data_IF_062404862881
#
_entry.id   IF_062404862881
#
_cell.length_a   1.000
_cell.length_b   1.000
_cell.length_c   1.000
_cell.angle_alpha   90.00
_cell.angle_beta   90.00
_cell.angle_gamma   90.00
#
_symmetry.space_group_name_H-M   'P 1'
#
loop_
_entity.id
_entity.type
_entity.pdbx_description
1 polymer ?
#
# COMPACT_ATOMS: atom_id res chain seq x y z
N UNK A 1 -19.70 2.41 18.92
CA UNK A 1 -20.20 3.61 18.86
C UNK A 1 -18.62 4.60 18.49
N UNK A 2 -18.97 5.01 17.27
CA UNK A 2 -17.78 5.68 16.82
C UNK A 2 -16.95 7.04 17.16
N UNK A 3 -15.37 6.27 17.09
CA UNK A 3 -14.31 7.26 17.91
C UNK A 3 -13.79 8.47 17.11
N UNK A 4 -13.30 9.51 17.26
CA UNK A 4 -12.45 10.24 16.37
C UNK A 4 -11.30 10.00 16.98
N UNK A 5 -10.38 9.18 16.32
CA UNK A 5 -9.01 9.01 16.78
C UNK A 5 -7.98 10.17 15.78
N UNK A 6 -6.45 10.58 16.49
CA UNK A 6 -5.79 11.04 15.25
C UNK A 6 -4.80 10.40 15.50
N UNK A 7 -3.95 9.90 14.51
CA UNK A 7 -2.83 9.13 14.01
C UNK A 7 -1.66 10.01 13.53
N UNK A 8 -0.55 9.35 13.26
CA UNK A 8 0.20 9.94 12.92
C UNK A 8 0.82 8.97 11.32
N UNK A 9 0.90 8.99 9.94
CA UNK A 9 1.30 8.41 9.23
C UNK A 9 2.55 9.08 8.35
N UNK A 10 3.43 8.70 8.65
CA UNK A 10 4.66 9.16 7.79
C UNK A 10 5.06 10.24 8.03
N UNK A 11 4.64 10.95 8.93
CA UNK A 11 5.21 12.46 9.61
C UNK A 11 4.45 13.26 9.34
N UNK A 12 2.73 12.65 8.99
CA UNK A 12 1.80 13.15 8.77
C UNK A 12 0.13 13.40 9.76
N UNK A 13 0.01 13.66 10.26
CA UNK A 13 -1.27 13.71 11.05
C UNK A 13 -2.61 13.91 10.52
N UNK A 14 -3.90 12.66 10.56
CA UNK A 14 -4.55 11.94 9.77
C UNK A 14 -5.77 12.23 11.23
N UNK A 15 -6.61 12.31 11.11
CA UNK A 15 -7.94 12.44 12.05
C UNK A 15 -9.03 11.56 11.05
N UNK A 16 -9.25 10.10 11.79
CA UNK A 16 -10.22 8.98 11.59
C UNK A 16 -11.07 8.95 12.23
N UNK A 17 -12.26 8.05 11.63
CA UNK A 17 -13.26 8.18 12.42
C UNK A 17 -13.35 6.71 12.69
N UNK A 18 -13.59 5.64 13.74
CA UNK A 18 -13.54 4.40 13.64
C UNK A 18 -14.26 3.61 15.11
N UNK A 19 -14.64 2.47 14.89
CA UNK A 19 -15.35 2.10 16.30
C UNK A 19 -14.22 1.12 16.38
N UNK A 20 -13.25 0.66 16.11
CA UNK A 20 -12.26 0.13 16.72
C UNK A 20 -11.44 0.37 17.41
N UNK A 21 -10.31 0.01 18.27
CA UNK A 21 -9.65 0.42 19.10
C UNK A 21 -8.39 1.55 19.16
N UNK A 22 -8.09 2.12 19.99
CA UNK A 22 -6.96 3.56 19.54
C UNK A 22 -5.78 2.83 19.07
N UNK A 23 -5.61 1.89 20.01
CA UNK A 23 -4.38 0.99 20.20
C UNK A 23 -4.26 0.66 18.56
N UNK A 24 -4.90 -0.26 18.32
CA UNK A 24 -5.50 -1.04 16.88
C UNK A 24 -4.93 0.23 15.65
N UNK A 25 -5.77 1.23 15.61
CA UNK A 25 -5.46 2.36 15.11
C UNK A 25 -4.35 2.31 14.51
N UNK A 26 -3.69 2.62 15.78
CA UNK A 26 -2.14 3.66 15.98
C UNK A 26 -1.16 2.40 15.39
N UNK A 27 -1.28 1.51 15.48
CA UNK A 27 -0.33 0.25 14.89
C UNK A 27 -0.58 -0.04 13.72
N UNK A 28 -1.86 -0.02 12.94
CA UNK A 28 -2.35 0.02 11.71
C UNK A 28 -1.37 1.28 11.25
N UNK A 29 -1.42 2.30 11.60
CA UNK A 29 -0.64 3.72 11.22
C UNK A 29 0.83 3.64 11.52
N UNK A 30 1.39 2.73 12.23
CA UNK A 30 2.84 2.44 12.26
C UNK A 30 3.41 1.40 11.31
N UNK A 31 2.55 0.77 11.33
CA UNK A 31 2.98 -0.78 10.07
C UNK A 31 3.18 0.35 8.67
N UNK A 32 2.11 0.87 8.44
CA UNK A 32 1.89 1.78 7.00
C UNK A 32 3.26 2.45 7.19
N UNK A 33 3.83 3.27 8.29
CA UNK A 33 4.66 4.03 8.19
C UNK A 33 5.89 3.99 7.99
N UNK A 34 6.24 2.64 8.52
CA UNK A 34 7.21 1.62 8.63
C UNK A 34 7.52 1.09 6.92
N UNK A 35 6.74 0.71 6.68
CA UNK A 35 6.58 0.37 4.72
C UNK A 35 7.39 1.40 4.20
N UNK A 36 6.18 2.86 4.31
CA UNK A 36 6.63 4.07 3.77
C UNK A 36 8.01 4.15 3.35
N UNK A 37 8.46 4.27 4.43
CA UNK A 37 10.03 4.59 5.43
C UNK A 37 10.95 3.69 4.43
N UNK A 38 10.70 2.47 4.46
CA UNK A 38 11.24 1.11 3.38
C UNK A 38 11.43 1.76 2.39
N UNK A 39 10.34 2.10 1.79
CA UNK A 39 10.39 2.33 -0.06
C UNK A 39 11.02 3.38 -0.11
N UNK A 40 10.67 4.20 0.98
CA UNK A 40 11.50 5.53 0.78
C UNK A 40 12.65 5.67 0.82
N UNK A 41 13.87 4.73 1.67
CA UNK A 41 14.90 4.82 1.65
C UNK A 41 15.58 3.75 0.39
N UNK A 42 15.06 2.77 0.05
CA UNK A 42 15.31 2.33 -1.28
C UNK A 42 15.06 3.08 -2.61
N UNK A 43 14.02 3.33 -2.77
CA UNK A 43 13.24 4.18 -4.06
C UNK A 43 14.11 5.35 -4.48
N UNK A 44 14.03 6.24 -3.11
CA UNK A 44 14.47 7.39 -2.90
C UNK A 44 13.28 8.76 -3.83
N UNK A 45 12.36 7.66 -3.70
CA UNK A 45 11.11 8.58 -4.23
C UNK A 45 10.07 9.34 -3.45
N UNK A 46 9.22 10.67 -4.06
CA UNK A 46 8.59 11.37 -3.39
C UNK A 46 8.07 10.61 -2.29
N UNK A 47 7.54 11.22 -0.88
CA UNK A 47 6.83 10.72 0.17
C UNK A 47 4.96 10.26 -0.45
N UNK A 48 4.71 10.82 -1.76
CA UNK A 48 3.23 10.39 -1.96
C UNK A 48 3.72 9.42 -3.14
N UNK A 49 4.80 9.19 -3.88
CA UNK A 49 4.74 7.50 -4.46
C UNK A 49 5.02 6.51 -3.69
N UNK A 50 5.73 6.83 -2.53
CA UNK A 50 5.70 5.54 -1.66
C UNK A 50 4.90 5.44 -1.04
N UNK A 51 3.77 5.87 -0.75
CA UNK A 51 2.36 6.06 -0.07
C UNK A 51 1.61 5.06 -1.06
N UNK A 52 1.88 5.32 -2.37
CA UNK A 52 1.34 4.33 -3.37
C UNK A 52 1.49 2.92 -3.41
N UNK A 53 3.00 3.14 -3.15
CA UNK A 53 3.64 1.65 -3.39
C UNK A 53 3.48 0.92 -2.38
N UNK A 54 3.41 1.97 -1.32
CA UNK A 54 3.13 0.89 0.19
C UNK A 54 1.55 0.79 0.07
N UNK A 55 0.73 1.02 -0.21
CA UNK A 55 -1.18 0.36 -0.34
C UNK A 55 -1.19 -0.47 -1.30
N UNK A 56 0.06 -0.16 -2.72
CA UNK A 56 -0.15 -1.37 -3.70
C UNK A 56 0.50 -2.83 -2.78
N UNK A 57 1.66 -2.86 -1.88
CA UNK A 57 2.18 -3.84 -1.62
C UNK A 57 0.75 -4.27 -0.57
N UNK A 58 0.22 -3.62 0.17
CA UNK A 58 -0.96 -4.18 1.00
C UNK A 58 -2.35 -4.82 0.22
N UNK A 59 -2.28 -3.96 -0.81
CA UNK A 59 -3.81 -4.37 -1.61
C UNK A 59 -3.25 -6.26 -2.10
N UNK A 60 -1.71 -6.20 -2.70
CA UNK A 60 -1.22 -7.23 -3.06
C UNK A 60 -1.78 -8.70 -2.18
N UNK A 61 -1.03 -8.01 -0.72
CA UNK A 61 -1.20 -9.45 -0.07
C UNK A 61 -2.02 -9.45 0.59
N UNK A 62 -3.41 -8.10 0.48
CA UNK A 62 -4.76 -8.58 1.20
C UNK A 62 -5.63 -9.22 -0.23
N UNK A 63 -5.42 -9.00 -1.10
CA UNK A 63 -5.54 -10.12 -2.42
C UNK A 63 -5.36 -11.50 -2.53
N UNK A 64 -4.01 -12.14 -2.09
CA UNK A 64 -3.14 -12.95 -1.94
C UNK A 64 -4.13 -14.27 -1.04
N UNK A 65 -4.20 -13.35 0.21
CA UNK A 65 -4.98 -13.79 1.93
C UNK A 65 -6.81 -14.11 0.97
N UNK A 66 -7.29 -13.02 0.51
CA UNK A 66 -8.51 -13.27 -0.06
C UNK A 66 -8.72 -14.65 -1.37
N UNK A 67 -7.59 -14.57 -2.31
CA UNK A 67 -7.43 -15.21 -2.99
C UNK A 67 -7.51 -17.05 -2.71
N UNK A 68 -6.45 -17.73 -1.99
CA UNK A 68 -6.07 -18.16 -0.68
C UNK A 68 -7.26 -18.82 -0.05
N UNK A 69 -8.03 -17.58 0.62
CA UNK A 69 -9.02 -18.18 0.89
C UNK A 69 -10.23 -18.68 0.13
N UNK A 70 -9.94 -18.38 -1.27
CA UNK A 70 -11.11 -18.68 -2.45
C UNK A 70 -10.78 -19.38 -3.59
N UNK A 71 -9.53 -20.51 -3.47
CA UNK A 71 -9.60 -21.29 -4.51
C UNK A 71 -10.66 -22.39 -4.50
N UNK A 72 -10.85 -22.70 -5.17
CA UNK A 72 -10.46 -23.43 -6.60
C UNK A 72 -10.72 -22.10 -7.85
N UNK A 73 -9.69 -22.11 -8.59
CA UNK A 73 -9.27 -21.40 -10.27
C UNK A 73 -9.77 -20.10 -10.36
N UNK A 74 -9.17 -19.04 -10.76
CA UNK A 74 -8.65 -19.35 -12.13
C UNK A 74 -7.70 -18.11 -11.98
N UNK A 75 -6.38 -18.24 -13.29
CA UNK A 75 -5.22 -17.41 -13.95
C UNK A 75 -5.98 -16.12 -14.52
N UNK A 76 -5.33 -15.33 -13.57
CA UNK A 76 -4.76 -14.26 -15.00
C UNK A 76 -3.47 -13.11 -14.48
N UNK A 77 -2.65 -13.82 -14.45
CA UNK A 77 -1.32 -12.36 -14.04
C UNK A 77 -1.47 -11.91 -16.02
N UNK A 78 -1.87 -10.66 -16.40
CA UNK A 78 -1.65 -10.18 -17.13
C UNK A 78 -0.55 -8.98 -16.70
N UNK A 79 0.89 -9.61 -16.87
CA UNK A 79 2.01 -8.50 -17.30
C UNK A 79 2.09 -8.00 -17.98
N UNK A 80 1.43 -6.50 -18.17
CA UNK A 80 1.53 -5.61 -19.61
C UNK A 80 2.19 -5.32 -19.17
N UNK A 81 3.28 -4.61 -19.72
CA UNK A 81 3.99 -4.00 -20.58
C UNK A 81 4.81 -2.84 -20.38
N UNK A 82 6.22 -2.20 -20.28
CA UNK A 82 6.57 -1.26 -20.12
C UNK A 82 7.98 -2.00 -21.53
N UNK A 83 8.08 -1.51 -22.80
CA UNK A 83 9.51 -0.74 -23.05
C UNK A 83 8.84 -0.27 -24.45
N UNK A 84 8.52 0.90 -24.30
CA UNK A 84 8.12 1.58 -25.88
C UNK A 84 9.49 1.78 -26.75
N UNK A 85 9.41 1.68 -27.94
CA UNK A 85 10.05 1.93 -29.52
C UNK A 85 10.39 3.29 -28.81
N UNK A 86 11.66 3.77 -29.61
CA UNK A 86 11.81 4.63 -31.09
C UNK A 86 12.78 4.48 -31.84
N UNK A 87 12.18 4.12 -33.20
CA UNK A 87 12.45 4.22 -34.39
C UNK A 87 14.50 4.59 -34.44
N UNK A 88 15.31 3.94 -35.38
CA UNK A 88 15.89 4.41 -36.36
C UNK A 88 16.74 2.45 -37.26
N UNK A 89 16.66 2.97 -38.29
CA UNK A 89 16.53 3.51 -39.60
C UNK A 89 18.27 2.75 -40.29
N UNK A 90 18.27 1.81 -40.45
CA UNK A 90 19.51 1.88 -41.87
C UNK A 90 19.29 0.31 -42.64
#
# INVERSE_FOLDING_TARGET
MMKNIIVEIAGREYQLKTDEDAEYVRELANIVTVKVLEIKRDSGASALDCATMAALDFADRYCKEMLNKKKPSTKKQATAQTQTEPTKLL
#
